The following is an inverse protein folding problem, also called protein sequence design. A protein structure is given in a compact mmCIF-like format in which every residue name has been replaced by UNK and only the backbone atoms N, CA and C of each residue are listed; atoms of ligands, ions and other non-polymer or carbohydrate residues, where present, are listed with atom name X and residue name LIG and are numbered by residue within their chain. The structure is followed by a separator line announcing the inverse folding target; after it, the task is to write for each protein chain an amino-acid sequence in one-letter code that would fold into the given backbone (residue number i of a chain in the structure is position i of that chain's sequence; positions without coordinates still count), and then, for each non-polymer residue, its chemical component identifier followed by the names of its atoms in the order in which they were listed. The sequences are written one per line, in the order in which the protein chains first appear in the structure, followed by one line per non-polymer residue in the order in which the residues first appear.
data_IF_232817539691
#
_entry.id   IF_232817539691
#
_cell.length_a   1.000
_cell.length_b   1.000
_cell.length_c   1.000
_cell.angle_alpha   90.00
_cell.angle_beta   90.00
_cell.angle_gamma   90.00
#
_symmetry.space_group_name_H-M   'P 1'
#
loop_
_entity.id
_entity.type
_entity.pdbx_description
1 polymer ?
#
# COMPACT_ATOMS: atom_id res chain seq x y z
N UNK A 1 -25.56 -35.85 35.19
CA UNK A 1 -25.75 -37.35 34.54
C UNK A 1 -26.83 -37.19 33.29
N UNK A 2 -26.03 -37.20 32.38
CA UNK A 2 -26.05 -37.88 30.97
C UNK A 2 -26.87 -36.61 30.14
N UNK A 3 -26.40 -35.89 28.93
CA UNK A 3 -26.34 -36.25 27.95
C UNK A 3 -27.07 -36.35 26.49
N UNK A 4 -27.09 -35.55 25.62
CA UNK A 4 -27.93 -36.05 24.34
C UNK A 4 -28.99 -35.61 23.93
N UNK A 5 -29.56 -34.85 22.94
CA UNK A 5 -29.16 -35.13 21.42
C UNK A 5 -30.09 -34.04 20.63
N UNK A 6 -29.42 -34.23 19.27
CA UNK A 6 -29.04 -33.07 18.14
C UNK A 6 -30.68 -32.73 17.46
N UNK A 7 -30.57 -31.77 16.47
CA UNK A 7 -31.28 -30.90 15.20
C UNK A 7 -32.25 -29.68 15.42
N UNK A 8 -32.31 -28.92 14.80
CA UNK A 8 -31.67 -28.35 13.51
C UNK A 8 -32.75 -27.55 12.77
N UNK A 9 -32.73 -26.28 12.65
CA UNK A 9 -33.70 -25.11 12.06
C UNK A 9 -32.95 -24.46 10.93
N UNK A 10 -32.78 -24.20 9.89
CA UNK A 10 -32.30 -23.36 8.88
C UNK A 10 -33.49 -22.20 8.73
N UNK A 11 -32.22 -20.90 8.47
CA UNK A 11 -32.83 -19.82 8.50
C UNK A 11 -32.72 -19.32 7.01
N UNK A 12 -33.58 -19.16 6.46
CA UNK A 12 -33.70 -19.20 5.14
C UNK A 12 -34.46 -17.15 4.99
N UNK A 13 -33.91 -16.39 4.31
CA UNK A 13 -34.07 -14.68 4.10
C UNK A 13 -32.95 -14.57 2.98
N UNK A 14 -33.62 -13.29 1.61
CA UNK A 14 -34.32 -12.86 1.49
C UNK A 14 -34.03 -12.34 0.24
N UNK A 15 -33.78 -12.43 -0.89
CA UNK A 15 -33.46 -11.89 -2.30
C UNK A 15 -34.31 -10.24 -2.15
N UNK A 16 -33.58 -9.48 -2.52
CA UNK A 16 -33.43 -7.86 -2.88
C UNK A 16 -33.07 -7.58 -4.42
N UNK A 17 -33.42 -7.69 -5.44
CA UNK A 17 -33.45 -7.63 -6.73
C UNK A 17 -32.87 -5.45 -6.89
N UNK A 18 -31.44 -5.59 -7.26
CA UNK A 18 -31.23 -4.16 -7.77
C UNK A 18 -30.21 -4.16 -8.54
N UNK A 19 -30.40 -3.54 -10.09
CA UNK A 19 -29.40 -3.83 -10.78
C UNK A 19 -28.15 -3.38 -11.52
N UNK A 20 -27.31 -4.38 -10.94
CA UNK A 20 -25.78 -3.66 -11.61
C UNK A 20 -24.91 -5.23 -11.56
N UNK A 21 -25.59 -6.12 -12.73
CA UNK A 21 -24.70 -7.56 -12.78
C UNK A 21 -23.46 -7.42 -13.68
N UNK A 22 -22.76 -6.41 -13.74
CA UNK A 22 -21.16 -6.21 -13.52
C UNK A 22 -20.25 -6.33 -13.08
N UNK A 23 -20.44 -5.82 -12.11
CA UNK A 23 -19.30 -4.95 -11.41
C UNK A 23 -19.13 -6.32 -10.04
N UNK A 24 -20.43 -6.74 -9.61
CA UNK A 24 -20.71 -8.24 -8.32
C UNK A 24 -19.63 -9.12 -8.40
N UNK A 25 -18.90 -9.16 -9.51
CA UNK A 25 -18.47 -10.48 -10.00
C UNK A 25 -16.63 -10.14 -10.40
N UNK A 26 -16.59 -9.10 -11.13
CA UNK A 26 -14.93 -8.50 -10.69
C UNK A 26 -14.68 -8.71 -9.01
N UNK A 27 -15.08 -7.77 -8.00
CA UNK A 27 -14.50 -7.94 -7.09
C UNK A 27 -14.36 -8.80 -5.91
N UNK A 28 -15.46 -9.76 -6.41
CA UNK A 28 -15.03 -11.32 -5.84
C UNK A 28 -14.14 -11.69 -6.21
N UNK A 29 -13.27 -11.77 -7.75
CA UNK A 29 -12.15 -12.07 -8.61
C UNK A 29 -11.06 -11.20 -7.81
N UNK A 30 -10.89 -10.03 -7.32
CA UNK A 30 -10.20 -9.24 -7.05
C UNK A 30 -9.19 -9.89 -5.48
N UNK A 31 -7.91 -9.64 -6.27
CA UNK A 31 -6.58 -9.52 -4.92
C UNK A 31 -6.84 -8.80 -3.69
N UNK A 32 -6.61 -9.29 -2.21
CA UNK A 32 -6.55 -7.46 -1.22
C UNK A 32 -5.55 -6.89 -1.23
N UNK A 33 -3.90 -7.47 -2.12
CA UNK A 33 -3.00 -6.66 -1.80
C UNK A 33 -3.39 -5.39 -2.94
N UNK A 34 -2.89 -5.85 -4.29
CA UNK A 34 -3.26 -5.02 -5.48
C UNK A 34 -4.26 -4.66 -5.77
N UNK A 35 -5.81 -5.40 -5.75
CA UNK A 35 -7.06 -4.70 -5.85
C UNK A 35 -7.72 -5.29 -7.05
N UNK A 36 -6.60 -5.53 -7.78
CA UNK A 36 -6.87 -6.10 -8.98
C UNK A 36 -7.30 -7.74 -9.31
N UNK A 37 -7.76 -7.96 -10.36
CA UNK A 37 -8.64 -9.40 -10.88
C UNK A 37 -6.62 -10.53 -10.59
N UNK A 38 -7.25 -11.27 -9.39
CA UNK A 38 -6.03 -12.69 -9.30
C UNK A 38 -5.30 -12.96 -10.83
N UNK A 39 -3.96 -12.88 -10.45
CA UNK A 39 -2.83 -13.60 -11.34
C UNK A 39 -2.12 -14.25 -10.58
N UNK A 40 -2.25 -15.75 -10.91
CA UNK A 40 -1.23 -16.83 -10.40
C UNK A 40 -1.83 -17.05 -9.53
N UNK A 41 -2.98 -17.09 -9.04
CA UNK A 41 -3.51 -17.27 -7.62
C UNK A 41 -2.75 -18.46 -6.43
N UNK A 42 -2.68 -18.06 -5.31
CA UNK A 42 -2.69 -18.61 -4.17
C UNK A 42 -3.33 -18.74 -2.91
N UNK A 43 -3.38 -19.53 -2.27
CA UNK A 43 -4.46 -19.81 -0.96
C UNK A 43 -2.96 -19.95 0.22
N UNK A 44 -2.85 -19.58 1.27
CA UNK A 44 -2.27 -19.76 2.46
C UNK A 44 -3.09 -21.29 2.97
N UNK A 45 -2.79 -22.49 3.25
CA UNK A 45 -3.37 -23.53 4.07
C UNK A 45 -4.15 -23.65 4.98
N UNK A 46 -3.36 -23.29 5.79
CA UNK A 46 -3.74 -22.78 7.39
C UNK A 46 -5.08 -22.08 7.61
N UNK A 47 -4.64 -20.98 6.43
CA UNK A 47 -6.26 -19.92 6.93
C UNK A 47 -7.12 -19.66 5.37
N UNK A 48 -7.08 -20.34 4.59
CA UNK A 48 -7.85 -20.05 2.85
C UNK A 48 -7.48 -19.02 2.52
N UNK A 49 -6.75 -18.14 3.00
CA UNK A 49 -6.85 -16.63 1.85
C UNK A 49 -6.00 -16.67 0.86
N UNK A 50 -7.06 -16.30 -0.43
CA UNK A 50 -6.07 -16.39 -1.55
C UNK A 50 -5.20 -14.84 -1.83
N UNK A 51 -4.26 -14.84 -2.53
CA UNK A 51 -3.47 -13.52 -3.03
C UNK A 51 -3.26 -14.09 -4.31
N UNK A 52 -2.71 -12.64 -4.99
CA UNK A 52 -1.65 -13.54 -6.60
C UNK A 52 -0.15 -13.56 -5.94
N UNK A 53 0.42 -14.53 -6.47
CA UNK A 53 1.63 -15.50 -6.28
C UNK A 53 3.01 -14.27 -6.14
N UNK A 54 2.73 -13.30 -6.99
CA UNK A 54 3.64 -12.13 -6.83
C UNK A 54 3.39 -11.79 -5.70
N UNK A 55 2.10 -11.08 -5.34
CA UNK A 55 1.78 -10.06 -4.00
C UNK A 55 1.81 -10.99 -2.77
N UNK A 56 1.99 -12.03 -3.03
CA UNK A 56 2.29 -12.83 -1.79
C UNK A 56 4.02 -12.87 -1.32
N UNK A 57 4.78 -12.96 -2.33
CA UNK A 57 5.96 -13.23 -2.49
C UNK A 57 6.76 -12.11 -1.51
N UNK A 58 6.99 -11.29 -0.78
CA UNK A 58 7.15 -10.53 0.27
C UNK A 58 7.20 -10.76 1.59
N UNK A 59 6.02 -11.78 1.72
CA UNK A 59 5.65 -12.43 3.03
C UNK A 59 5.95 -13.44 2.96
N UNK A 60 6.47 -14.37 2.08
CA UNK A 60 7.37 -15.80 2.24
C UNK A 60 9.01 -15.47 2.20
N UNK A 61 9.18 -14.56 2.55
CA UNK A 61 10.93 -14.24 2.75
C UNK A 61 11.07 -13.62 3.96
N UNK A 62 10.23 -13.49 4.82
CA UNK A 62 10.21 -12.95 6.18
C UNK A 62 10.20 -14.03 7.30
N UNK A 63 11.14 -14.51 7.97
CA UNK A 63 11.00 -15.33 8.75
C UNK A 63 9.56 -15.58 10.16
N UNK A 64 9.14 -16.34 9.83
CA UNK A 64 7.31 -16.76 10.65
C UNK A 64 6.46 -15.83 10.05
N UNK A 65 6.16 -16.05 8.87
CA UNK A 65 5.52 -14.86 8.19
C UNK A 65 3.85 -15.02 8.76
N UNK A 66 3.18 -13.85 8.63
CA UNK A 66 1.68 -13.77 9.26
C UNK A 66 1.06 -13.35 7.35
N UNK A 67 -0.68 -13.73 7.63
CA UNK A 67 -1.19 -13.82 6.06
C UNK A 67 -1.67 -12.45 6.40
N UNK A 68 -1.54 -11.48 5.66
CA UNK A 68 -1.65 -9.70 5.27
C UNK A 68 -3.21 -10.06 5.57
N UNK A 69 -4.44 -10.93 5.69
CA UNK A 69 -6.02 -10.53 5.66
C UNK A 69 -5.79 -10.50 7.41
N UNK A 70 -5.95 -12.39 7.88
CA UNK A 70 -6.30 -12.21 9.17
C UNK A 70 -5.00 -12.96 10.13
N UNK A 71 -4.01 -12.34 9.49
CA UNK A 71 -2.73 -12.40 10.77
C UNK A 71 -2.47 -13.69 11.14
N UNK A 72 -2.79 -14.46 10.72
CA UNK A 72 -2.62 -15.93 11.04
C UNK A 72 -1.02 -16.42 10.39
N UNK A 73 -0.38 -16.83 11.83
CA UNK A 73 1.25 -17.77 11.02
C UNK A 73 0.61 -18.62 9.79
N UNK A 74 1.51 -18.59 9.14
CA UNK A 74 1.50 -19.79 8.37
C UNK A 74 2.82 -20.07 7.80
N UNK A 75 2.71 -21.55 7.83
CA UNK A 75 4.39 -21.77 7.11
C UNK A 75 4.12 -21.76 5.37
N UNK A 76 5.57 -20.68 5.19
CA UNK A 76 6.03 -20.56 3.59
C UNK A 76 5.18 -22.12 2.57
N UNK A 77 5.82 -23.21 3.37
CA UNK A 77 5.81 -24.36 2.42
C UNK A 77 4.13 -24.80 2.32
N UNK A 78 3.26 -24.40 2.89
CA UNK A 78 2.03 -24.87 2.50
C UNK A 78 1.24 -23.54 1.90
N UNK A 79 1.87 -22.86 1.50
CA UNK A 79 1.48 -21.55 0.38
C UNK A 79 1.07 -22.59 -0.90
N UNK A 80 -0.21 -22.97 -1.72
CA UNK A 80 -0.47 -24.06 -2.58
C UNK A 80 -1.32 -23.18 -3.91
N UNK A 81 -0.87 -23.57 -4.73
CA UNK A 81 -1.73 -22.50 -5.69
C UNK A 81 -3.50 -23.27 -5.88
N UNK A 82 -3.80 -21.90 -6.30
CA UNK A 82 -5.64 -22.43 -5.69
C UNK A 82 -6.53 -22.65 -7.11
N UNK A 83 -6.19 -24.10 -7.83
CA UNK A 83 -6.81 -24.60 -8.18
C UNK A 83 -8.02 -24.61 -9.14
N UNK A 84 -9.16 -23.76 -7.75
CA UNK A 84 -10.48 -23.69 -7.54
C UNK A 84 -10.98 -22.52 -8.15
N UNK A 85 -9.78 -21.31 -8.02
CA UNK A 85 -9.88 -20.03 -8.31
C UNK A 85 -9.53 -19.97 -9.69
N UNK A 86 -8.19 -20.57 -9.89
CA UNK A 86 -8.20 -20.27 -11.21
C UNK A 86 -9.00 -21.16 -12.41
N UNK A 87 -9.95 -22.31 -12.10
CA UNK A 87 -11.03 -22.29 -12.66
C UNK A 87 -11.71 -21.91 -12.82
N UNK A 88 -12.57 -21.12 -11.49
CA UNK A 88 -13.46 -20.10 -12.15
C UNK A 88 -13.34 -18.73 -12.58
N UNK A 89 -12.32 -18.28 -12.27
CA UNK A 89 -11.72 -17.01 -13.17
C UNK A 89 -11.68 -17.24 -14.64
N UNK A 90 -11.08 -19.15 -15.09
CA UNK A 90 -11.32 -19.28 -16.49
C UNK A 90 -13.20 -19.58 -17.04
N UNK A 91 -13.95 -19.53 -16.04
CA UNK A 91 -15.14 -19.57 -16.68
C UNK A 91 -15.89 -18.39 -16.66
N UNK A 92 -15.84 -17.48 -15.58
CA UNK A 92 -16.21 -15.71 -16.03
C UNK A 92 -15.63 -15.11 -16.73
N UNK A 93 -16.63 -14.21 -17.59
CA UNK A 93 -16.06 -13.34 -18.41
C UNK A 93 -16.64 -11.84 -17.96
N UNK A 94 -15.90 -10.76 -17.85
CA UNK A 94 -16.23 -9.76 -17.57
C UNK A 94 -15.79 -8.73 -18.99
N UNK A 95 -16.28 -7.32 -19.27
CA UNK A 95 -15.77 -6.50 -19.84
C UNK A 95 -14.86 -5.94 -19.27
N UNK A 96 -14.23 -5.14 -20.52
CA UNK A 96 -12.84 -4.40 -20.34
C UNK A 96 -13.36 -3.36 -20.33
N UNK A 97 -13.08 -2.30 -18.96
CA UNK A 97 -13.07 -0.97 -18.54
C UNK A 97 -12.73 -0.22 -19.85
N UNK A 98 -11.69 -0.37 -20.74
CA UNK A 98 -11.58 0.51 -21.97
C UNK A 98 -12.04 0.01 -22.96
N UNK A 99 -12.15 -0.79 -23.08
CA UNK A 99 -12.87 -1.28 -24.89
C UNK A 99 -14.13 -2.40 -24.86
N UNK A 100 -14.65 -2.41 -23.66
CA UNK A 100 -15.96 -3.40 -23.41
C UNK A 100 -15.95 -4.33 -24.35
N UNK A 101 -14.74 -5.13 -24.51
CA UNK A 101 -14.48 -6.74 -25.01
C UNK A 101 -14.74 -7.60 -23.80
N UNK A 102 -15.61 -8.79 -24.16
CA UNK A 102 -15.70 -9.29 -22.92
C UNK A 102 -14.13 -10.39 -23.00
N UNK A 103 -13.85 -10.24 -22.00
CA UNK A 103 -12.85 -11.11 -21.55
C UNK A 103 -13.06 -11.74 -20.64
N UNK A 104 -12.25 -13.21 -20.06
CA UNK A 104 -12.03 -13.95 -19.31
C UNK A 104 -11.45 -13.87 -18.12
N UNK A 105 -11.94 -13.96 -16.97
CA UNK A 105 -10.99 -13.00 -15.49
C UNK A 105 -9.31 -13.44 -15.76
N UNK A 106 -9.29 -14.49 -15.73
CA UNK A 106 -7.97 -14.87 -16.08
C UNK A 106 -6.88 -13.99 -17.23
N UNK A 107 -7.56 -13.85 -18.16
CA UNK A 107 -6.96 -13.19 -19.26
C UNK A 107 -6.86 -11.89 -19.16
N UNK A 108 -8.10 -11.58 -18.32
CA UNK A 108 -8.23 -10.31 -18.14
C UNK A 108 -7.14 -8.76 -17.91
N UNK A 109 -5.78 -9.75 -17.05
CA UNK A 109 -4.48 -8.54 -16.44
C UNK A 109 -4.08 -8.77 -18.16
N UNK A 110 -3.58 -9.66 -18.75
CA UNK A 110 -3.02 -9.70 -20.05
C UNK A 110 -3.74 -8.74 -21.10
N UNK A 111 -5.13 -8.84 -20.64
CA UNK A 111 -5.89 -7.73 -21.89
C UNK A 111 -5.68 -6.28 -21.59
N UNK A 112 -5.32 -5.71 -20.46
CA UNK A 112 -5.15 -4.42 -19.88
C UNK A 112 -4.11 -3.94 -20.14
N UNK A 113 -2.61 -5.14 -20.11
CA UNK A 113 -1.53 -4.28 -20.73
C UNK A 113 -1.65 -3.76 -21.78
N UNK A 114 -2.31 -4.75 -22.68
CA UNK A 114 -1.76 -4.66 -24.41
C UNK A 114 -3.38 -3.71 -24.95
N UNK A 115 -4.38 -3.14 -23.88
CA UNK A 115 -5.36 -2.33 -24.54
C UNK A 115 -5.08 -1.13 -25.00
N UNK A 116 -5.35 -0.83 -26.37
CA UNK A 116 -4.91 0.22 -26.68
C UNK A 116 -5.90 1.60 -25.82
N UNK A 117 -7.30 1.32 -25.85
CA UNK A 117 -8.26 2.05 -24.83
C UNK A 117 -7.56 2.16 -23.36
N UNK A 118 -7.58 1.05 -22.71
CA UNK A 118 -6.93 1.12 -21.72
C UNK A 118 -5.71 2.30 -21.12
N UNK A 119 -5.15 1.44 -22.51
CA UNK A 119 -3.74 2.89 -22.21
C UNK A 119 -4.03 4.35 -22.86
N UNK A 120 -5.13 4.67 -23.36
CA UNK A 120 -5.27 6.06 -23.79
C UNK A 120 -5.69 6.72 -22.41
N UNK A 121 -6.47 5.76 -21.74
CA UNK A 121 -7.34 6.45 -20.61
C UNK A 121 -6.46 6.48 -19.21
N UNK A 122 -5.30 5.87 -19.33
CA UNK A 122 -4.03 5.79 -18.65
C UNK A 122 -3.09 7.06 -18.59
N UNK A 123 -3.04 7.70 -20.00
CA UNK A 123 -2.55 8.40 -20.42
C UNK A 123 -3.19 9.69 -20.58
N UNK A 124 -4.61 9.66 -20.41
CA UNK A 124 -5.75 10.92 -20.08
C UNK A 124 -5.54 11.38 -18.55
N UNK A 125 -5.11 10.29 -17.69
CA UNK A 125 -5.27 10.90 -16.20
C UNK A 125 -4.96 12.44 -16.23
N UNK A 126 -5.08 13.42 -15.25
CA UNK A 126 -3.93 14.65 -15.34
C UNK A 126 -2.83 13.95 -14.85
N UNK A 127 -2.31 14.76 -15.68
CA UNK A 127 -0.52 14.21 -15.29
C UNK A 127 -0.23 15.49 -13.94
N UNK A 128 0.11 15.18 -12.96
CA UNK A 128 0.43 16.23 -11.93
C UNK A 128 1.43 16.84 -12.46
N UNK A 129 1.02 18.42 -12.67
CA UNK A 129 1.71 19.73 -13.25
C UNK A 129 1.98 20.35 -11.54
N UNK A 130 3.68 20.91 -11.83
CA UNK A 130 3.81 21.39 -10.77
C UNK A 130 2.92 22.05 -10.59
N UNK A 131 2.21 22.49 -9.03
CA UNK A 131 1.19 24.00 -8.48
C UNK A 131 1.79 25.03 -9.33
N UNK A 132 1.92 25.68 -9.94
CA UNK A 132 2.12 27.01 -11.05
C UNK A 132 2.16 28.25 -8.96
N UNK A 133 3.42 28.51 -8.89
CA UNK A 133 3.66 29.53 -7.93
C UNK A 133 2.45 30.34 -7.35
N UNK A 134 1.96 29.59 -6.56
CA UNK A 134 0.63 30.61 -5.61
C UNK A 134 1.25 31.95 -5.63
N UNK A 135 0.28 32.51 -5.95
CA UNK A 135 0.37 34.18 -5.02
C UNK A 135 -0.03 34.50 -3.96
N UNK A 136 -0.47 33.21 -2.96
CA UNK A 136 -0.37 32.93 -1.80
C UNK A 136 0.75 32.75 -1.17
N UNK A 137 1.05 33.87 -0.12
CA UNK A 137 2.34 33.51 1.06
C UNK A 137 1.83 31.76 1.42
N UNK A 138 3.04 31.62 0.96
CA UNK A 138 3.37 30.09 1.93
C UNK A 138 3.34 30.00 3.11
N UNK A 139 2.49 29.34 3.75
CA UNK A 139 2.23 29.50 5.51
C UNK A 139 3.86 29.10 6.06
N UNK A 140 4.79 30.20 6.40
CA UNK A 140 5.40 29.87 7.37
C UNK A 140 5.97 28.87 8.56
N UNK A 141 4.74 27.79 8.60
CA UNK A 141 4.44 27.39 9.52
C UNK A 141 4.32 25.72 9.15
N UNK A 142 4.10 25.62 7.88
CA UNK A 142 4.00 24.31 7.17
C UNK A 142 5.63 23.84 7.03
N UNK A 143 6.00 22.88 7.63
CA UNK A 143 7.47 22.41 7.05
C UNK A 143 7.08 21.68 6.18
N UNK A 144 8.02 22.07 4.83
CA UNK A 144 8.24 20.95 3.84
C UNK A 144 8.80 20.06 3.63
N UNK A 145 7.83 19.37 2.91
CA UNK A 145 7.66 17.86 2.79
C UNK A 145 7.90 17.09 1.66
N UNK A 146 7.69 18.05 0.83
CA UNK A 146 7.86 17.41 -0.61
C UNK A 146 9.32 17.82 -1.88
N UNK A 147 10.07 18.46 -1.05
CA UNK A 147 11.48 18.95 -1.88
C UNK A 147 11.98 19.65 -0.66
N UNK A 148 13.58 18.98 -1.09
CA UNK A 148 14.42 19.15 0.00
C UNK A 148 15.97 19.67 -1.06
N UNK A 149 16.56 20.37 -0.52
CA UNK A 149 18.11 21.13 -0.85
C UNK A 149 18.82 19.77 -0.20
N UNK A 150 19.88 20.02 -1.39
CA UNK A 150 20.91 19.19 -1.48
C UNK A 150 22.01 19.83 -0.56
N UNK A 151 21.92 18.78 0.90
CA UNK A 151 22.99 19.43 1.83
C UNK A 151 24.55 19.46 1.80
N UNK A 152 24.86 19.12 0.62
CA UNK A 152 26.41 19.14 0.07
C UNK A 152 26.89 20.28 -0.78
N UNK A 153 25.49 20.35 -2.03
CA UNK A 153 25.87 21.37 -2.80
C UNK A 153 24.86 22.61 -3.20
N UNK A 154 23.75 22.34 -2.57
CA UNK A 154 22.68 23.71 -2.00
C UNK A 154 21.71 22.97 -3.76
N UNK A 155 21.84 22.23 -4.27
CA UNK A 155 20.92 22.07 -5.55
C UNK A 155 19.38 21.40 -4.99
N UNK A 156 18.28 22.81 -5.37
CA UNK A 156 17.16 22.78 -4.85
C UNK A 156 16.00 22.12 -5.49
N UNK A 157 14.88 22.22 -4.67
CA UNK A 157 13.23 21.37 -5.20
C UNK A 157 13.92 19.70 -5.65
N UNK A 158 14.63 19.47 -5.46
CA UNK A 158 14.86 17.36 -5.09
C UNK A 158 13.86 16.97 -4.38
N UNK A 159 13.23 15.98 -5.07
CA UNK A 159 11.86 15.36 -4.37
C UNK A 159 12.62 14.28 -3.39
N UNK A 160 12.15 13.84 -2.64
CA UNK A 160 13.29 12.66 -1.93
C UNK A 160 14.04 11.34 -2.68
N UNK A 161 13.64 11.07 -4.11
CA UNK A 161 13.92 9.49 -4.98
C UNK A 161 15.17 10.86 -5.95
N UNK A 162 14.59 12.37 -6.13
CA UNK A 162 15.69 12.75 -6.92
C UNK A 162 16.61 13.11 -6.03
N UNK A 163 16.32 13.23 -4.72
CA UNK A 163 17.55 13.89 -3.77
C UNK A 163 18.47 12.62 -3.46
N UNK A 164 17.82 11.52 -3.64
CA UNK A 164 18.48 10.18 -3.64
C UNK A 164 19.90 9.74 -4.61
N UNK A 165 18.75 9.70 -6.02
CA UNK A 165 19.57 9.54 -6.92
C UNK A 165 20.67 10.68 -7.03
N UNK A 166 20.29 12.10 -6.83
CA UNK A 166 21.25 13.31 -7.36
C UNK A 166 22.50 13.06 -6.38
N UNK A 167 22.11 12.90 -4.88
CA UNK A 167 23.81 11.99 -3.88
C UNK A 167 24.15 11.18 -4.54
N UNK A 168 23.97 9.87 -5.32
CA UNK A 168 24.76 8.59 -5.25
C UNK A 168 25.44 9.29 -6.66
N UNK A 169 24.98 10.11 -7.59
CA UNK A 169 25.31 10.32 -8.64
C UNK A 169 26.82 11.11 -8.55
N UNK A 170 26.83 12.46 -7.82
CA UNK A 170 27.13 13.57 -7.45
C UNK A 170 27.87 13.79 -6.22
N UNK A 171 27.74 12.73 -5.05
CA UNK A 171 28.38 13.02 -3.72
C UNK A 171 28.72 11.56 -3.20
N UNK A 172 28.72 10.57 -4.17
CA UNK A 172 29.27 9.16 -3.43
C UNK A 172 30.09 9.00 -2.61
N UNK A 173 31.17 9.83 -2.65
CA UNK A 173 32.10 9.66 -1.66
C UNK A 173 32.74 10.60 -0.93
N UNK A 174 31.72 11.59 -1.12
CA UNK A 174 31.23 13.05 -0.18
C UNK A 174 31.92 12.79 1.43
N UNK A 175 32.94 13.05 1.83
CA UNK A 175 33.12 12.77 3.63
C UNK A 175 32.39 14.06 4.36
N UNK A 176 31.57 15.15 4.01
CA UNK A 176 30.62 15.86 4.81
C UNK A 176 29.95 15.23 5.68
N UNK A 177 29.53 15.52 7.15
CA UNK A 177 28.55 15.42 7.73
C UNK A 177 28.11 16.62 7.58
N UNK A 178 26.61 16.05 6.98
CA UNK A 178 25.28 16.84 6.65
C UNK A 178 24.05 16.18 7.50
N UNK A 179 23.20 17.85 7.55
CA UNK A 179 22.13 17.25 8.37
C UNK A 179 21.20 16.71 7.30
N UNK A 180 20.25 15.67 7.34
CA UNK A 180 19.46 14.84 6.49
C UNK A 180 18.03 16.23 6.20
N UNK A 181 17.46 16.81 4.97
CA UNK A 181 16.64 17.47 4.63
C UNK A 181 15.58 17.17 5.15
N UNK A 182 15.38 15.77 4.98
CA UNK A 182 14.32 14.65 5.31
C UNK A 182 13.84 14.34 6.56
N UNK A 183 15.07 14.22 7.12
CA UNK A 183 14.85 14.18 8.73
C UNK A 183 14.61 15.65 9.43
N UNK A 184 14.68 16.60 9.22
CA UNK A 184 15.14 17.79 9.57
C UNK A 184 13.33 18.41 9.62
N UNK A 185 13.10 18.09 8.24
CA UNK A 185 11.15 18.26 7.89
C UNK A 185 10.31 17.43 9.00
N UNK A 186 10.88 16.45 9.90
CA UNK A 186 9.89 15.60 10.32
C UNK A 186 9.21 16.76 11.80
N UNK A 187 8.11 16.78 12.61
CA UNK A 187 8.43 16.81 13.83
C UNK A 187 9.27 16.60 14.69
N UNK A 188 9.83 14.99 14.34
CA UNK A 188 10.60 14.76 15.74
C UNK A 188 11.95 14.49 15.27
N UNK A 189 12.26 14.74 13.98
CA UNK A 189 13.52 15.45 13.52
C UNK A 189 14.32 16.21 14.77
N UNK A 190 15.60 16.25 14.97
CA UNK A 190 16.44 17.30 15.13
C UNK A 190 17.39 17.87 13.74
N UNK A 191 16.78 19.13 13.71
CA UNK A 191 17.39 20.04 12.80
C UNK A 191 19.24 20.24 12.88
N UNK A 192 19.86 20.13 13.94
CA UNK A 192 20.69 19.63 14.30
C UNK A 192 21.75 18.75 14.33
N UNK A 193 20.85 17.59 14.16
CA UNK A 193 21.53 16.05 13.63
C UNK A 193 22.86 16.32 12.72
N UNK A 194 23.68 15.79 12.27
CA UNK A 194 24.42 15.85 11.07
C UNK A 194 25.19 14.09 11.08
N UNK A 195 24.61 13.80 10.19
CA UNK A 195 24.47 12.31 10.00
C UNK A 195 26.17 11.81 9.60
N UNK A 196 26.66 10.71 9.89
CA UNK A 196 27.99 10.54 9.59
C UNK A 196 28.49 10.18 8.35
N UNK A 197 27.34 9.54 7.47
CA UNK A 197 27.39 8.95 6.70
C UNK A 197 25.97 9.64 5.54
N UNK A 198 25.22 10.62 5.58
CA UNK A 198 24.40 11.04 5.04
C UNK A 198 23.39 10.55 3.46
N UNK A 199 24.56 9.99 2.52
CA UNK A 199 24.04 9.04 1.89
C UNK A 199 23.23 7.78 1.95
N UNK A 200 24.19 7.13 2.83
CA UNK A 200 23.93 5.48 3.36
C UNK A 200 22.49 5.53 4.41
N UNK A 201 22.45 7.01 5.29
CA UNK A 201 21.40 6.87 6.12
C UNK A 201 19.85 7.07 4.85
N UNK A 202 20.05 7.93 4.07
CA UNK A 202 19.56 8.34 3.21
C UNK A 202 19.19 6.78 2.43
N UNK A 203 19.56 6.05 1.91
CA UNK A 203 19.47 5.05 1.21
C UNK A 203 18.68 4.26 1.83
N UNK A 204 18.89 3.72 3.76
CA UNK A 204 18.66 2.77 4.49
C UNK A 204 16.81 3.35 4.99
N UNK A 205 16.93 4.60 5.39
CA UNK A 205 15.82 4.99 6.10
C UNK A 205 14.80 5.77 5.28
N UNK A 206 15.25 5.90 3.88
CA UNK A 206 14.60 7.17 3.15
C UNK A 206 14.47 6.52 1.77
N UNK A 207 13.91 4.67 2.01
CA UNK A 207 14.02 3.90 0.72
C UNK A 207 12.17 4.00 0.35
N UNK A 208 12.12 3.99 1.34
CA UNK A 208 9.80 4.32 0.89
C UNK A 208 9.80 5.70 1.49
N UNK A 209 8.54 6.27 0.23
CA UNK A 209 8.01 7.99 1.04
C UNK A 209 7.23 7.22 2.20
N UNK A 210 7.34 7.66 3.04
CA UNK A 210 6.65 7.91 4.50
C UNK A 210 5.42 8.90 4.12
N UNK A 211 5.77 9.99 3.33
CA UNK A 211 4.78 10.93 2.94
C UNK A 211 3.07 10.15 2.51
N UNK A 212 3.17 8.98 1.76
CA UNK A 212 2.18 7.88 0.92
C UNK A 212 1.06 7.69 2.76
N UNK A 213 1.80 7.69 3.83
CA UNK A 213 1.35 7.27 4.51
C UNK A 213 0.93 7.75 5.87
N UNK A 214 1.35 9.05 6.09
CA UNK A 214 1.07 9.85 7.40
C UNK A 214 0.30 11.07 6.99
N UNK A 215 -0.31 11.64 5.77
CA UNK A 215 -0.89 13.03 5.41
C UNK A 215 -2.94 12.71 5.80
N UNK A 216 -2.68 11.63 6.56
CA UNK A 216 -4.61 11.30 6.82
C UNK A 216 -4.53 11.64 8.69
N UNK A 217 -3.87 11.49 9.45
CA UNK A 217 -4.04 11.94 10.61
C UNK A 217 -3.08 13.08 11.99
N UNK A 218 -3.28 14.23 11.30
CA UNK A 218 -2.25 15.56 11.80
C UNK A 218 -3.13 16.84 11.73
N UNK A 219 -4.76 16.63 11.07
CA UNK A 219 -5.01 18.24 11.12
C UNK A 219 -6.66 17.93 11.88
N UNK A 220 -7.04 17.05 12.65
CA UNK A 220 -8.04 17.43 13.59
C UNK A 220 -7.96 17.27 14.88
N UNK A 221 -7.47 18.55 15.61
CA UNK A 221 -8.05 19.13 17.28
C UNK A 221 -7.71 20.76 17.00
N UNK A 222 -8.53 21.24 16.70
CA UNK A 222 -10.11 21.12 17.36
C UNK A 222 -11.11 22.27 16.22
N UNK A 223 -12.43 22.05 17.10
CA UNK A 223 -13.70 22.16 16.61
C UNK A 223 -14.60 22.06 15.23
N UNK A 224 -15.37 21.00 15.66
CA UNK A 224 -16.95 20.97 15.17
C UNK A 224 -17.25 21.20 13.20
N UNK A 225 -16.94 20.30 13.17
CA UNK A 225 -17.49 19.10 12.37
C UNK A 225 -17.63 17.75 12.29
N UNK A 226 -18.86 17.24 12.46
CA UNK A 226 -19.48 15.44 12.71
C UNK A 226 -19.47 14.89 11.05
N UNK A 227 -18.40 14.47 10.52
CA UNK A 227 -18.69 13.56 9.77
C UNK A 227 -18.67 11.94 9.83
N UNK A 228 -19.77 11.79 9.54
CA UNK A 228 -19.70 9.96 9.49
C UNK A 228 -18.60 9.72 8.84
N UNK A 229 -17.77 8.72 9.41
CA UNK A 229 -16.66 8.01 8.66
C UNK A 229 -17.05 6.73 9.14
N UNK A 230 -16.89 5.85 8.09
CA UNK A 230 -17.43 4.60 8.77
C UNK A 230 -16.39 3.69 9.19
N UNK A 231 -17.09 2.87 10.19
CA UNK A 231 -16.34 1.60 11.18
C UNK A 231 -15.09 1.21 10.97
N UNK A 232 -15.07 0.84 9.40
CA UNK A 232 -14.36 -0.27 8.55
C UNK A 232 -12.81 0.30 8.76
N UNK A 233 -12.32 1.93 8.74
CA UNK A 233 -11.06 2.20 8.76
C UNK A 233 -10.52 2.33 9.89
N UNK A 234 -11.12 2.31 11.44
CA UNK A 234 -10.83 2.15 12.75
C UNK A 234 -10.30 1.29 12.96
N UNK A 235 -10.21 0.25 12.03
CA UNK A 235 -9.82 -0.99 12.81
C UNK A 235 -8.40 -1.18 12.02
N UNK A 236 -8.13 -0.51 10.87
CA UNK A 236 -7.06 -0.59 10.44
C UNK A 236 -5.71 0.18 10.89
N UNK A 237 -6.11 1.06 11.35
CA UNK A 237 -5.09 1.80 12.31
C UNK A 237 -4.61 1.57 13.49
N UNK A 238 -5.47 0.94 14.40
CA UNK A 238 -4.83 0.08 15.29
C UNK A 238 -3.87 -0.89 14.84
N UNK A 239 -4.19 -1.87 13.88
CA UNK A 239 -3.70 -2.82 12.96
C UNK A 239 -2.39 -2.27 12.84
N UNK A 240 -1.96 -0.89 12.38
CA UNK A 240 -0.84 0.06 11.85
C UNK A 240 0.17 0.36 12.91
N UNK A 241 -0.22 1.00 13.97
CA UNK A 241 0.11 1.49 15.33
C UNK A 241 0.63 0.00 16.07
N UNK A 242 0.50 -1.06 16.27
CA UNK A 242 0.23 -2.59 16.41
C UNK A 242 1.76 -2.53 16.12
N UNK A 243 1.55 -2.85 14.57
CA UNK A 243 3.05 -3.29 13.96
C UNK A 243 4.53 -2.11 14.38
N UNK A 244 3.93 -1.02 14.23
CA UNK A 244 4.86 0.12 14.45
C UNK A 244 5.72 -0.52 16.11
N UNK A 245 4.71 -0.08 17.15
CA UNK A 245 5.11 -0.47 18.36
C UNK A 245 6.01 -1.94 18.64
N UNK A 246 5.59 -2.98 17.87
CA UNK A 246 6.05 -4.19 18.01
C UNK A 246 7.49 -4.02 17.09
N UNK A 247 7.44 -3.59 15.90
CA UNK A 247 8.55 -3.59 15.21
C UNK A 247 10.04 -2.42 16.20
N UNK A 248 9.63 -1.07 16.58
CA UNK A 248 10.48 -0.48 17.65
C UNK A 248 10.08 -1.59 18.78
N UNK A 249 9.79 -2.52 19.96
CA UNK A 249 10.42 -2.94 20.80
C UNK A 249 11.21 -3.81 20.04
N UNK A 250 11.55 -4.65 18.75
CA UNK A 250 12.21 -5.34 18.43
C UNK A 250 13.81 -4.58 18.45
N UNK A 251 13.72 -3.50 17.91
CA UNK A 251 15.16 -2.86 17.74
C UNK A 251 15.53 -1.98 19.19
N UNK A 252 15.02 -2.40 20.31
CA UNK A 252 15.69 -1.96 21.54
C UNK A 252 16.14 -3.19 22.17
N UNK A 253 16.49 -4.15 21.23
CA UNK A 253 17.19 -5.47 22.09
C UNK A 253 18.56 -6.26 21.22
N UNK A 254 18.89 -4.67 20.55
CA UNK A 254 20.28 -5.17 19.85
C UNK A 254 21.41 -3.79 20.13
N UNK A 255 21.17 -3.09 21.22
CA UNK A 255 22.36 -2.72 21.43
C UNK A 255 21.98 -2.32 23.28
#
# INVERSE_FOLDING_TARGET
MFRSFVSGVQQKQQQTNGATTGDSLESQFSCPICLEVYHKPVSIGNCGHTFCGECLQPCLQVPSPLCPLCRMPFDPKKVEKSSNVEKQLSSYKAPCRGCSKKVTLIKMRSHISSCTKVQEQMANCPKFVPVVPTSQPIPSNIPNRSTFVCPYCGARNLDQQELVKHCMENHRNDPNKVVCPVCSAMPWGDPSYKSANFLQHLLHRHKFSYDTFVVSEWWLVEDNLRVCVSDTLYLHFRYFFSIIKSLLKCLKVQY
#
